data_IF_133164983748
#
_entry.id   IF_133164983748
#
_cell.length_a   1.000
_cell.length_b   1.000
_cell.length_c   1.000
_cell.angle_alpha   90.00
_cell.angle_beta   90.00
_cell.angle_gamma   90.00
#
_symmetry.space_group_name_H-M   'P 1'
#
loop_
_entity.id
_entity.type
_entity.pdbx_description
1 polymer ?
#
# COMPACT_ATOMS: atom_id res chain seq x y z
N UNK A 1 17.39 4.87 -33.92
CA UNK A 1 16.47 4.91 -33.29
C UNK A 1 15.90 3.26 -33.10
N UNK A 2 16.05 3.32 -31.68
CA UNK A 2 15.45 1.87 -31.33
C UNK A 2 14.55 2.25 -29.81
N UNK A 3 13.16 2.18 -30.25
CA UNK A 3 11.95 2.75 -28.64
C UNK A 3 12.92 2.74 -27.46
N UNK A 4 12.47 3.79 -27.22
CA UNK A 4 12.19 3.80 -25.49
C UNK A 4 10.86 3.79 -24.96
N UNK A 5 10.90 2.49 -24.97
CA UNK A 5 9.64 1.98 -24.34
C UNK A 5 9.84 2.13 -23.11
N UNK A 6 9.08 3.47 -22.62
CA UNK A 6 8.29 3.51 -20.90
C UNK A 6 9.35 2.77 -19.65
N UNK A 7 10.81 3.18 -19.25
CA UNK A 7 11.49 3.20 -18.21
C UNK A 7 11.01 4.90 -17.14
N UNK A 8 9.71 3.94 -16.43
CA UNK A 8 9.51 5.16 -15.73
C UNK A 8 9.65 4.90 -14.76
N UNK A 9 10.75 6.06 -13.59
CA UNK A 9 11.28 6.13 -12.35
C UNK A 9 9.90 5.14 -11.42
N UNK A 10 10.55 5.05 -10.48
CA UNK A 10 10.01 4.62 -9.43
C UNK A 10 9.36 5.54 -9.05
N UNK A 11 9.73 6.61 -8.28
CA UNK A 11 8.76 8.16 -8.36
C UNK A 11 7.77 7.88 -9.28
N UNK A 12 7.29 8.19 -10.83
CA UNK A 12 6.92 8.27 -11.70
C UNK A 12 5.75 7.56 -11.32
N UNK A 13 5.93 5.92 -11.37
CA UNK A 13 5.24 4.87 -11.30
C UNK A 13 4.33 5.01 -9.51
N UNK A 14 4.81 5.66 -8.55
CA UNK A 14 4.30 6.15 -7.34
C UNK A 14 3.52 7.08 -7.67
N UNK A 15 3.57 7.99 -8.26
CA UNK A 15 2.95 9.19 -8.55
C UNK A 15 1.67 9.11 -9.42
N UNK A 16 1.34 8.17 -10.09
CA UNK A 16 0.16 7.62 -11.16
C UNK A 16 -0.19 6.58 -10.14
N UNK A 17 0.12 5.75 -9.27
CA UNK A 17 0.01 4.50 -8.45
C UNK A 17 -1.10 5.68 -7.18
N UNK A 18 -0.89 6.56 -6.83
CA UNK A 18 -0.87 7.49 -5.65
C UNK A 18 -2.49 8.35 -6.62
N UNK A 19 -2.36 8.69 -7.37
CA UNK A 19 -3.40 9.57 -8.05
C UNK A 19 -4.77 8.68 -7.92
N UNK A 20 -4.22 7.23 -8.58
CA UNK A 20 -5.69 6.26 -8.54
C UNK A 20 -5.69 5.57 -7.26
N UNK A 21 -4.90 5.73 -6.14
CA UNK A 21 -5.34 5.40 -4.77
C UNK A 21 -6.29 6.17 -3.69
N UNK A 22 -5.90 7.80 -4.23
CA UNK A 22 -6.39 8.98 -3.92
C UNK A 22 -8.14 8.78 -4.20
N UNK A 23 -8.43 8.46 -5.34
CA UNK A 23 -9.68 8.28 -5.98
C UNK A 23 -10.09 7.31 -5.50
N UNK A 24 -9.73 6.09 -4.74
CA UNK A 24 -10.52 4.82 -4.27
C UNK A 24 -10.83 5.73 -2.64
N UNK A 25 -10.29 6.28 -1.70
CA UNK A 25 -10.42 6.82 -0.53
C UNK A 25 -11.20 8.21 -0.93
N UNK A 26 -11.08 9.30 -1.46
CA UNK A 26 -11.76 9.97 -1.59
C UNK A 26 -13.35 9.99 -2.38
N UNK A 27 -13.29 8.97 -2.98
CA UNK A 27 -14.58 8.42 -3.71
C UNK A 27 -15.55 7.37 -2.77
N UNK A 28 -14.85 6.95 -2.25
CA UNK A 28 -15.14 5.70 -0.59
C UNK A 28 -15.54 4.52 -1.38
N UNK A 29 -14.60 4.40 -3.01
CA UNK A 29 -15.03 3.11 -3.78
C UNK A 29 -14.09 1.83 -3.59
N UNK A 30 -14.47 1.51 -2.30
CA UNK A 30 -13.47 0.74 -1.73
C UNK A 30 -13.77 -1.17 -1.76
N UNK A 31 -14.81 -1.32 -2.64
CA UNK A 31 -15.03 -2.47 -3.32
C UNK A 31 -14.47 -2.61 -4.85
N UNK A 32 -13.80 -1.65 -5.01
CA UNK A 32 -13.31 -1.59 -6.23
C UNK A 32 -12.09 -2.36 -6.44
N UNK A 33 -12.05 -3.74 -6.93
CA UNK A 33 -11.13 -4.50 -6.72
C UNK A 33 -10.27 -4.35 -7.99
N UNK A 34 -11.02 -4.02 -8.80
CA UNK A 34 -9.98 -3.43 -10.71
C UNK A 34 -9.47 -1.83 -10.48
N UNK A 35 -9.72 -1.28 -9.61
CA UNK A 35 -8.86 -0.28 -9.40
C UNK A 35 -7.76 -0.37 -8.24
N UNK A 36 -8.19 -1.38 -7.28
CA UNK A 36 -7.34 -1.50 -6.25
C UNK A 36 -5.84 -2.58 -6.83
N UNK A 37 -6.10 -3.59 -7.61
CA UNK A 37 -5.34 -4.06 -8.37
C UNK A 37 -4.52 -3.46 -9.23
N UNK A 38 -5.14 -1.97 -9.88
CA UNK A 38 -4.70 -1.75 -10.78
C UNK A 38 -3.67 -0.39 -10.40
N UNK A 39 -3.45 0.21 -9.02
CA UNK A 39 -2.47 0.84 -7.65
C UNK A 39 -1.82 -0.78 -7.60
N UNK A 40 -2.03 -1.74 -7.17
CA UNK A 40 -0.86 -2.84 -6.65
C UNK A 40 -0.07 -2.99 -8.05
N UNK A 41 -0.70 -3.05 -9.40
CA UNK A 41 0.71 -3.69 -10.78
C UNK A 41 1.67 -2.18 -10.75
N UNK A 42 1.29 -0.75 -10.64
CA UNK A 42 1.94 -0.16 -10.58
C UNK A 42 2.98 -0.35 -9.43
N UNK A 43 2.76 -0.43 -8.61
CA UNK A 43 3.33 -0.10 -7.12
C UNK A 43 4.42 -1.14 -7.31
N UNK A 44 4.05 -2.65 -7.67
CA UNK A 44 4.72 -3.62 -7.72
C UNK A 44 5.91 -3.60 -9.27
N UNK A 45 5.55 -2.50 -9.73
CA UNK A 45 6.16 -1.92 -11.14
C UNK A 45 7.50 -1.16 -10.26
N UNK A 46 6.92 -0.26 -9.51
CA UNK A 46 8.12 0.79 -8.96
C UNK A 46 8.79 -0.10 -7.96
N UNK A 47 8.84 -1.01 -7.26
CA UNK A 47 9.29 -1.48 -6.43
C UNK A 47 10.30 -2.81 -7.40
N UNK A 48 10.17 -3.29 -8.77
CA UNK A 48 10.90 -3.45 -9.60
C UNK A 48 12.44 -2.72 -9.71
N UNK A 49 11.98 -1.48 -9.63
CA UNK A 49 12.86 -0.66 -10.42
C UNK A 49 13.42 -0.07 -9.36
N UNK A 50 13.25 -0.14 -8.12
CA UNK A 50 13.63 0.18 -6.98
C UNK A 50 12.90 -0.20 -5.38
N UNK A 51 13.68 -1.30 -5.09
CA UNK A 51 13.22 -2.45 -4.39
C UNK A 51 13.19 -1.80 -2.49
N UNK A 52 13.88 -0.96 -2.22
CA UNK A 52 13.79 -0.23 -0.83
C UNK A 52 13.30 1.71 -1.33
N UNK A 53 11.78 1.94 -2.45
CA UNK A 53 11.54 3.24 -2.77
C UNK A 53 10.52 2.77 -1.50
N UNK A 54 10.95 3.46 -0.49
CA UNK A 54 9.70 3.52 0.25
C UNK A 54 8.42 4.25 0.69
N UNK A 55 7.99 5.43 -0.32
CA UNK A 55 6.66 5.75 -0.54
C UNK A 55 5.86 4.25 -1.52
N UNK A 56 6.69 3.90 -2.25
CA UNK A 56 5.85 2.62 -3.08
C UNK A 56 5.56 1.56 -1.78
N UNK A 57 6.31 1.12 -1.30
CA UNK A 57 6.06 0.11 -0.46
C UNK A 57 5.29 0.35 0.78
N UNK A 58 5.42 1.75 1.38
CA UNK A 58 4.18 2.15 1.93
C UNK A 58 2.66 1.66 1.48
N UNK A 59 2.59 2.31 0.28
CA UNK A 59 1.52 2.54 -0.23
C UNK A 59 0.79 1.22 -1.06
N UNK A 60 2.16 0.65 -1.28
CA UNK A 60 1.28 -1.10 -1.62
C UNK A 60 1.52 -1.99 -0.80
N UNK A 61 1.47 -2.00 0.65
CA UNK A 61 1.25 -2.66 1.90
C UNK A 61 -0.67 -2.17 2.10
N UNK A 62 -0.47 -1.19 1.76
CA UNK A 62 -2.18 -0.29 2.16
C UNK A 62 -2.92 -1.15 1.44
N UNK A 63 -2.71 -0.97 0.05
CA UNK A 63 -3.25 -1.49 -0.90
C UNK A 63 -3.41 -3.17 -0.79
N UNK A 64 -2.39 -3.60 -0.48
CA UNK A 64 -2.73 -5.32 -0.29
C UNK A 64 -3.50 -5.62 1.23
N UNK A 65 -3.27 -4.75 2.43
CA UNK A 65 -4.48 -4.67 3.34
C UNK A 65 -5.51 -4.67 2.90
N UNK A 66 -5.93 -3.80 2.11
CA UNK A 66 -7.65 -3.65 1.52
C UNK A 66 -8.19 -4.51 0.58
N UNK A 67 -6.93 -5.81 -0.16
CA UNK A 67 -7.31 -6.72 -0.76
C UNK A 67 -7.37 -7.85 -0.19
N UNK A 68 -7.45 -7.75 1.05
CA UNK A 68 -7.23 -8.62 2.45
C UNK A 68 -6.15 -10.07 1.91
N UNK A 69 -5.13 -9.34 1.25
CA UNK A 69 -3.69 -10.39 1.03
C UNK A 69 -2.49 -9.91 2.29
N UNK A 70 -3.38 -10.29 3.70
CA UNK A 70 -2.74 -10.01 4.72
C UNK A 70 -1.04 -10.40 4.88
N UNK A 71 -1.08 -11.76 4.25
CA UNK A 71 0.64 -12.00 4.15
C UNK A 71 1.13 -11.31 3.38
N UNK A 72 1.43 -11.00 2.29
CA UNK A 72 1.81 -10.41 1.52
C UNK A 72 2.18 -8.63 1.72
N UNK A 73 0.81 -8.17 2.71
CA UNK A 73 0.79 -6.94 2.90
C UNK A 73 2.46 -7.25 4.19
N UNK A 74 2.08 -7.79 4.94
CA UNK A 74 2.99 -8.37 5.94
C UNK A 74 5.08 -8.50 5.62
N UNK A 75 4.88 -9.16 4.75
CA UNK A 75 6.39 -9.34 4.15
C UNK A 75 6.42 -8.03 3.87
N UNK A 76 5.82 -7.03 3.06
CA UNK A 76 6.71 -5.37 2.48
C UNK A 76 6.13 -4.51 3.81
N UNK A 77 5.37 -4.51 5.17
CA UNK A 77 5.86 -3.86 6.42
C UNK A 77 6.95 -4.23 7.06
N UNK A 78 7.44 -5.49 6.94
CA UNK A 78 8.74 -6.38 7.47
C UNK A 78 9.88 -6.05 6.82
N UNK A 79 9.68 -5.74 5.47
CA UNK A 79 10.94 -5.11 4.51
C UNK A 79 10.54 -3.53 5.16
N UNK A 80 9.56 -2.38 5.36
CA UNK A 80 9.45 -1.20 6.11
C UNK A 80 10.06 -1.04 7.26
N UNK A 81 9.94 -2.00 8.17
CA UNK A 81 10.65 -2.39 9.62
C UNK A 81 12.09 -2.39 9.50
N UNK A 82 12.56 -2.88 8.71
CA UNK A 82 14.06 -2.93 8.36
C UNK A 82 14.62 -1.94 8.26
N UNK A 83 13.91 -1.35 6.64
CA UNK A 83 14.65 0.19 6.41
C UNK A 83 14.26 1.39 7.03
N UNK A 84 13.22 1.77 8.01
CA UNK A 84 13.26 2.52 8.66
C UNK A 84 13.18 2.30 10.08
N UNK A 85 13.76 1.58 10.64
CA UNK A 85 13.62 1.31 12.46
C UNK A 85 13.30 2.37 13.35
N UNK A 86 11.61 2.43 13.73
CA UNK A 86 11.47 3.13 14.71
C UNK A 86 10.29 3.98 13.99
N UNK A 87 10.00 3.89 12.71
CA UNK A 87 8.74 4.47 12.33
C UNK A 87 7.57 3.65 12.63
N UNK A 88 6.63 4.27 13.71
CA UNK A 88 5.82 3.87 14.49
C UNK A 88 4.84 3.29 13.16
N UNK A 89 4.16 3.85 12.14
CA UNK A 89 3.23 3.91 11.33
C UNK A 89 3.53 2.24 10.84
N UNK A 90 4.99 1.70 10.80
CA UNK A 90 5.20 0.51 10.38
C UNK A 90 4.71 -0.50 11.74
N UNK A 91 5.05 -0.77 12.75
CA UNK A 91 4.47 -1.00 13.99
C UNK A 91 3.79 -1.45 13.89
N UNK A 92 2.60 -0.23 14.15
CA UNK A 92 1.21 -0.26 13.60
C UNK A 92 0.91 -0.92 12.82
N UNK A 93 1.05 -0.86 11.85
CA UNK A 93 0.83 -1.96 10.62
C UNK A 93 0.81 -3.13 10.83
N UNK A 94 1.93 -3.84 11.51
CA UNK A 94 2.33 -4.86 11.86
C UNK A 94 1.40 -5.60 12.63
N UNK A 95 1.47 -4.88 14.05
CA UNK A 95 -0.13 -5.32 15.19
C UNK A 95 -0.95 -5.54 14.18
N UNK A 96 -1.67 -4.69 13.44
CA UNK A 96 -2.42 -4.96 12.92
C UNK A 96 -3.05 -6.09 11.70
N UNK A 97 -1.98 -6.33 11.25
CA UNK A 97 -1.85 -7.58 10.43
C UNK A 97 -1.87 -8.54 10.83
N UNK A 98 -1.04 -8.71 12.86
CA UNK A 98 -1.09 -9.77 13.66
C UNK A 98 -1.93 -10.48 13.58
N UNK A 99 -2.97 -9.21 14.44
CA UNK A 99 -4.20 -9.30 15.18
C UNK A 99 -5.14 -9.68 14.06
N UNK A 100 -5.12 -9.06 13.37
CA UNK A 100 -5.92 -9.88 11.84
C UNK A 100 -5.95 -11.66 11.62
N UNK A 101 -4.73 -11.85 11.41
CA UNK A 101 -4.32 -13.32 11.44
C UNK A 101 -5.20 -14.27 12.21
N UNK A 102 -5.10 -13.83 13.90
CA UNK A 102 -5.71 -14.31 14.73
C UNK A 102 -7.51 -14.23 14.95
N UNK A 103 -7.80 -13.29 14.03
CA UNK A 103 -9.45 -12.88 14.44
C UNK A 103 -10.27 -13.66 13.07
N UNK A 104 -9.50 -14.44 11.90
CA UNK A 104 -10.40 -14.71 10.67
C UNK A 104 -11.52 -14.89 10.26
N UNK A 105 -12.47 -14.56 11.63
CA UNK A 105 -13.98 -14.51 11.44
C UNK A 105 -14.38 -13.47 11.88
N UNK A 106 -14.37 -11.78 11.82
CA UNK A 106 -14.91 -10.91 11.66
C UNK A 106 -14.77 -9.98 10.47
N UNK A 107 -15.37 -9.44 10.55
CA UNK A 107 -14.80 -8.12 8.81
C UNK A 107 -14.01 -7.71 9.19
N UNK A 108 -12.60 -8.12 8.69
CA UNK A 108 -11.46 -7.36 9.13
C UNK A 108 -11.31 -5.92 8.29
N UNK A 109 -11.92 -6.17 7.46
CA UNK A 109 -12.15 -4.97 5.94
C UNK A 109 -12.37 -3.70 6.81
N UNK A 110 -13.29 -3.72 7.79
CA UNK A 110 -13.43 -2.10 8.40
C UNK A 110 -12.34 -1.84 9.61
N UNK A 111 -11.75 -2.80 10.15
CA UNK A 111 -10.49 -2.07 10.83
C UNK A 111 -9.27 -1.81 9.82
N UNK A 112 -9.32 -2.57 8.37
CA UNK A 112 -8.23 -1.75 7.78
C UNK A 112 -8.93 -0.67 7.05
N UNK A 113 -9.91 -0.35 7.06
CA UNK A 113 -10.52 0.68 6.21
C UNK A 113 -9.97 1.88 6.69
N UNK A 114 -10.56 1.67 8.23
CA UNK A 114 -10.45 2.38 9.55
C UNK A 114 -9.09 3.27 9.76
N UNK A 115 -7.71 1.91 9.49
CA UNK A 115 -6.43 2.28 10.05
C UNK A 115 -6.36 2.80 8.43
N UNK A 116 -6.42 2.86 7.21
CA UNK A 116 -5.80 3.70 6.06
C UNK A 116 -6.48 5.04 5.94
N UNK A 117 -7.86 4.78 6.48
CA UNK A 117 -8.70 6.70 6.52
C UNK A 117 -8.34 7.50 7.65
N UNK A 118 -8.20 6.82 8.43
CA UNK A 118 -7.33 8.00 9.45
C UNK A 118 -5.95 8.37 9.42
N UNK A 119 -4.54 7.31 8.61
CA UNK A 119 -3.82 7.78 7.96
C UNK A 119 -4.17 8.89 6.83
N UNK A 120 -4.65 8.85 5.74
CA UNK A 120 -5.32 9.77 4.79
C UNK A 120 -5.78 10.84 5.16
N UNK A 121 -6.16 11.19 5.93
CA UNK A 121 -6.97 11.88 6.34
C UNK A 121 -6.42 12.74 7.36
N UNK A 122 -5.59 12.82 8.10
CA UNK A 122 -4.59 13.09 9.41
C UNK A 122 -3.16 13.58 9.16
N UNK A 123 -2.61 13.19 8.16
CA UNK A 123 -1.72 13.33 7.20
C UNK A 123 -1.07 14.15 5.98
N UNK A 124 -0.65 15.61 5.81
CA UNK A 124 -0.81 16.30 4.52
C UNK A 124 0.27 15.34 3.71
N UNK A 125 1.32 14.74 4.59
CA UNK A 125 2.95 14.30 3.94
C UNK A 125 2.23 12.87 3.86
N UNK A 126 2.21 12.72 2.45
CA UNK A 126 2.70 11.08 1.38
C UNK A 126 3.30 11.81 0.45
#
# INVERSE_FOLDING_TARGET
>A
MLFDRGNRSADNLYLDARKRWTRVVSLSIHDSEDMLHSVERLLQKARRQNSRHVPSLVLLSDVLMALGSTQNAMEIVDSLIAIEPGNDTHVQKKALLERLQVTANYDNREAIWEFIEARWTQTSDW
#
